data_IF_033797460928
#
_entry.id   IF_033797460928
#
_cell.length_a   1.000
_cell.length_b   1.000
_cell.length_c   1.000
_cell.angle_alpha   90.00
_cell.angle_beta   90.00
_cell.angle_gamma   90.00
#
_symmetry.space_group_name_H-M   'P 1'
#
loop_
_entity.id
_entity.type
_entity.pdbx_description
1 polymer ?
#
# COMPACT_ATOMS: atom_id res chain seq x y z
N UNK A 1 17.18 30.82 34.45
CA UNK A 1 17.46 29.16 33.86
C UNK A 1 16.14 28.65 33.94
N UNK A 2 15.51 28.70 34.89
CA UNK A 2 14.10 27.97 34.43
C UNK A 2 13.00 28.13 33.03
N UNK A 3 13.25 28.84 33.18
CA UNK A 3 12.19 29.94 32.17
C UNK A 3 12.60 29.48 30.47
N UNK A 4 13.95 28.93 30.56
CA UNK A 4 14.39 28.71 29.09
C UNK A 4 13.94 26.93 29.05
N UNK A 5 14.09 26.46 30.37
CA UNK A 5 14.15 25.12 29.78
C UNK A 5 12.40 25.14 29.67
N UNK A 6 11.72 25.88 30.09
CA UNK A 6 9.93 25.82 30.04
C UNK A 6 9.49 26.34 28.83
N UNK A 7 10.57 27.44 28.46
CA UNK A 7 9.60 27.46 26.74
C UNK A 7 10.58 26.36 25.81
N UNK A 8 11.75 25.59 25.82
CA UNK A 8 12.13 24.76 24.88
C UNK A 8 10.87 23.94 25.45
N UNK A 9 10.55 22.94 26.38
CA UNK A 9 9.75 21.67 26.67
C UNK A 9 8.40 22.40 25.87
N UNK A 10 8.11 24.00 26.25
CA UNK A 10 6.62 24.06 25.35
C UNK A 10 7.11 23.97 23.67
N UNK A 11 7.77 24.52 23.25
CA UNK A 11 7.69 24.52 21.99
C UNK A 11 7.96 23.28 21.25
N UNK A 12 8.93 22.11 22.06
CA UNK A 12 8.51 20.71 21.76
C UNK A 12 7.48 20.14 21.62
N UNK A 13 6.75 20.38 22.54
CA UNK A 13 5.05 19.69 22.47
C UNK A 13 4.29 20.31 21.75
N UNK A 14 4.48 21.74 21.35
CA UNK A 14 3.61 22.25 20.33
C UNK A 14 4.14 21.88 18.68
N UNK A 15 5.41 21.84 18.52
CA UNK A 15 5.83 20.45 17.49
C UNK A 15 5.24 19.60 17.51
N UNK A 16 5.67 18.53 18.23
CA UNK A 16 4.75 17.65 18.38
C UNK A 16 3.10 17.45 18.11
N UNK A 17 2.29 17.78 18.66
CA UNK A 17 0.96 17.68 18.18
C UNK A 17 0.79 18.82 17.18
N UNK A 18 1.55 18.91 15.97
CA UNK A 18 1.66 19.76 14.61
C UNK A 18 2.08 18.59 13.89
N UNK A 19 2.73 18.02 14.08
CA UNK A 19 2.76 16.72 13.92
C UNK A 19 1.50 15.25 13.70
N UNK A 20 1.07 15.30 14.74
CA UNK A 20 0.46 14.50 15.10
C UNK A 20 -1.18 14.51 14.22
N UNK A 21 -1.20 16.19 14.09
CA UNK A 21 -2.71 16.88 13.64
C UNK A 21 -2.18 16.83 11.67
N UNK A 22 -0.90 17.01 11.15
CA UNK A 22 -0.58 16.23 9.89
C UNK A 22 -1.13 15.19 9.17
N UNK A 23 -0.69 13.87 10.29
CA UNK A 23 -0.93 12.79 9.95
C UNK A 23 -2.06 12.68 9.97
N UNK A 24 -2.87 12.67 11.48
CA UNK A 24 -4.79 12.77 11.37
C UNK A 24 -5.43 13.34 10.05
N UNK A 25 -4.58 14.37 9.79
CA UNK A 25 -5.75 14.99 8.17
C UNK A 25 -5.04 14.37 7.10
N UNK A 26 -3.92 14.01 6.83
CA UNK A 26 -3.03 13.13 6.09
C UNK A 26 -4.20 11.72 5.72
N UNK A 27 -4.58 11.17 6.80
CA UNK A 27 -5.99 9.79 6.90
C UNK A 27 -6.99 10.10 6.76
N UNK A 28 -7.52 10.98 7.30
CA UNK A 28 -8.65 11.70 6.55
C UNK A 28 -8.85 11.79 5.49
N UNK A 29 -8.21 13.00 4.63
CA UNK A 29 -8.04 12.91 3.37
C UNK A 29 -8.08 11.65 2.45
N UNK A 30 -7.50 10.45 2.85
CA UNK A 30 -7.46 9.34 1.98
C UNK A 30 -8.93 8.22 2.59
N UNK A 31 -8.97 8.42 3.57
CA UNK A 31 -10.63 8.38 3.97
C UNK A 31 -11.92 8.67 3.79
N UNK A 32 -11.96 9.92 2.90
CA UNK A 32 -12.90 10.48 2.82
C UNK A 32 -13.20 10.23 1.67
N UNK A 33 -12.32 10.06 0.61
CA UNK A 33 -12.74 10.27 -1.02
C UNK A 33 -12.96 8.57 -1.51
N UNK A 34 -13.80 8.61 -2.62
CA UNK A 34 -13.93 7.10 -3.01
C UNK A 34 -12.43 6.86 -3.61
N UNK A 35 -11.36 7.70 -3.74
CA UNK A 35 -10.25 7.92 -4.78
C UNK A 35 -9.16 6.81 -3.78
N UNK A 36 -8.73 6.02 -4.08
CA UNK A 36 -7.72 5.32 -3.19
C UNK A 36 -6.45 5.44 -3.90
N UNK A 37 -5.77 6.03 -3.21
CA UNK A 37 -4.07 5.92 -3.99
C UNK A 37 -3.50 5.20 -4.67
N UNK A 38 -3.28 5.08 -5.88
CA UNK A 38 -2.41 3.88 -6.83
C UNK A 38 -1.42 3.61 -5.80
N UNK A 39 -0.23 4.07 -5.19
CA UNK A 39 0.20 3.76 -4.30
C UNK A 39 -0.25 3.09 -3.52
N UNK A 40 -0.92 3.37 -2.25
CA UNK A 40 -1.63 2.25 -1.49
C UNK A 40 -1.81 1.11 -1.98
N UNK A 41 -2.89 0.68 -3.29
CA UNK A 41 -2.87 -0.15 -3.81
C UNK A 41 -2.32 -1.53 -4.06
N UNK A 42 -1.40 -0.95 -4.58
CA UNK A 42 0.32 -1.13 -4.49
C UNK A 42 0.64 -2.17 -3.64
N UNK A 43 1.27 -1.14 -2.54
CA UNK A 43 1.48 -1.64 -1.75
C UNK A 43 0.57 -2.75 -1.05
N UNK A 44 -0.66 -2.89 -1.05
CA UNK A 44 -1.41 -3.46 -0.38
C UNK A 44 -2.01 -4.76 -1.19
N UNK A 45 -1.68 -4.84 -2.36
CA UNK A 45 -1.69 -6.13 -3.50
C UNK A 45 -0.54 -7.06 -3.38
N UNK A 46 0.64 -5.95 -3.37
CA UNK A 46 1.90 -7.07 -2.52
C UNK A 46 1.83 -7.37 -1.26
N UNK A 47 1.35 -6.75 -0.23
CA UNK A 47 1.36 -7.62 0.86
C UNK A 47 0.51 -9.16 0.63
N UNK A 48 -0.71 -8.55 0.04
CA UNK A 48 -1.65 -10.20 -0.15
C UNK A 48 -1.03 -11.02 -0.81
N UNK A 49 -0.54 -10.51 -2.03
CA UNK A 49 0.59 -11.60 -2.84
C UNK A 49 1.33 -12.11 -2.02
N UNK A 50 2.55 -11.38 -1.00
CA UNK A 50 3.48 -11.78 -0.46
C UNK A 50 2.67 -13.06 0.96
N UNK A 51 2.08 -12.63 1.26
CA UNK A 51 1.00 -13.52 2.48
C UNK A 51 0.38 -14.89 2.46
N UNK A 52 0.67 -15.08 0.59
CA UNK A 52 -0.32 -16.43 0.04
C UNK A 52 0.78 -17.36 0.26
N UNK A 53 1.03 -18.51 0.71
CA UNK A 53 2.29 -19.48 0.64
C UNK A 53 2.44 -20.04 -0.50
N UNK A 54 1.80 -19.83 -1.45
CA UNK A 54 1.48 -20.94 -2.74
C UNK A 54 2.49 -19.70 -3.82
N UNK A 55 2.62 -18.65 -3.44
CA UNK A 55 3.27 -17.18 -4.30
C UNK A 55 4.49 -17.06 -4.04
N UNK A 56 5.05 -17.94 -2.76
CA UNK A 56 6.35 -17.23 -1.96
C UNK A 56 7.73 -17.34 -3.10
N UNK A 57 8.02 -17.84 -3.53
CA UNK A 57 8.31 -18.36 -4.58
C UNK A 57 8.85 -17.60 -6.04
N UNK A 58 7.51 -16.95 -6.18
CA UNK A 58 7.05 -16.00 -7.38
C UNK A 58 7.62 -14.70 -7.39
N UNK A 59 8.18 -14.42 -8.76
CA UNK A 59 8.64 -13.28 -8.74
C UNK A 59 7.68 -12.08 -9.28
N UNK A 60 7.09 -11.65 -8.50
CA UNK A 60 5.46 -10.85 -9.27
C UNK A 60 6.37 -9.50 -8.92
N UNK A 61 6.09 -8.15 -10.03
CA UNK A 61 6.19 -7.57 -9.81
C UNK A 61 4.43 -6.71 -9.74
N UNK A 62 4.33 -5.49 -9.25
CA UNK A 62 2.85 -4.91 -9.23
C UNK A 62 2.74 -3.76 -9.16
N UNK A 63 2.14 -3.09 -10.67
CA UNK A 63 2.23 -2.04 -10.60
C UNK A 63 0.22 -1.48 -10.81
N UNK A 64 0.33 -0.18 -10.10
CA UNK A 64 -1.12 0.62 -10.26
C UNK A 64 -1.12 1.38 -10.88
N UNK A 65 -2.20 1.64 -12.20
CA UNK A 65 -2.45 3.07 -12.61
C UNK A 65 -4.10 3.22 -12.50
N UNK A 66 -4.67 4.41 -11.89
CA UNK A 66 -6.05 4.51 -11.73
C UNK A 66 -6.80 3.33 -11.49
N UNK A 67 -6.31 2.40 -10.72
CA UNK A 67 -7.41 1.35 -9.86
C UNK A 67 -6.94 0.16 -10.76
N UNK A 68 -6.13 0.02 -11.74
CA UNK A 68 -5.58 -0.99 -12.68
C UNK A 68 -4.45 -1.78 -12.22
N UNK A 69 -4.58 -2.57 -11.89
CA UNK A 69 -3.56 -3.79 -11.12
C UNK A 69 -2.46 -4.47 -12.37
N UNK A 70 -1.90 -4.02 -12.85
CA UNK A 70 -0.53 -5.18 -13.51
C UNK A 70 0.23 -5.91 -13.03
N UNK A 71 0.00 -7.20 -12.87
CA UNK A 71 1.06 -8.23 -12.72
C UNK A 71 2.12 -8.80 -13.49
N UNK A 72 3.41 -8.35 -12.93
CA UNK A 72 4.14 -9.13 -14.23
C UNK A 72 5.13 -9.69 -13.21
N UNK A 73 5.76 -10.54 -14.00
CA UNK A 73 7.35 -11.33 -13.60
C UNK A 73 6.52 -12.56 -13.87
N UNK A 74 7.58 -13.52 -13.23
CA UNK A 74 7.45 -15.44 -13.34
C UNK A 74 6.49 -16.08 -12.18
N UNK A 75 6.05 -17.02 -12.50
CA UNK A 75 5.54 -18.12 -11.69
C UNK A 75 5.68 -19.41 -12.04
N UNK A 76 5.77 -20.21 -10.93
CA UNK A 76 5.83 -21.79 -11.05
C UNK A 76 4.59 -22.34 -12.03
N UNK A 77 3.49 -22.05 -12.20
CA UNK A 77 2.35 -22.51 -12.89
C UNK A 77 1.24 -21.84 -13.10
N UNK A 78 0.29 -22.21 -14.00
CA UNK A 78 -0.56 -21.23 -14.34
C UNK A 78 -1.75 -21.29 -12.96
N UNK A 79 -1.81 -21.78 -11.91
CA UNK A 79 -2.24 -22.00 -10.61
C UNK A 79 -2.08 -20.77 -9.96
N UNK A 80 -0.82 -20.60 -9.86
CA UNK A 80 -0.45 -19.37 -8.81
C UNK A 80 -0.61 -17.90 -9.87
N UNK A 81 -0.77 -18.29 -11.61
CA UNK A 81 -1.37 -16.65 -11.92
C UNK A 81 -2.51 -16.50 -11.40
N UNK A 82 -3.42 -17.74 -11.19
CA UNK A 82 -4.82 -17.45 -11.26
C UNK A 82 -5.03 -16.98 -9.81
N UNK A 83 -3.81 -17.41 -8.71
CA UNK A 83 -3.88 -17.45 -7.34
C UNK A 83 -3.80 -16.04 -6.91
N UNK A 84 -2.53 -15.12 -7.86
CA UNK A 84 -2.33 -13.58 -7.76
C UNK A 84 -3.38 -12.96 -8.19
N UNK A 85 -3.80 -13.22 -9.38
CA UNK A 85 -4.94 -11.91 -9.90
C UNK A 85 -5.89 -12.11 -8.74
N UNK A 86 -6.90 -13.58 -8.31
CA UNK A 86 -7.87 -13.43 -7.52
C UNK A 86 -7.52 -12.76 -6.18
N UNK A 87 -6.17 -12.61 -5.71
CA UNK A 87 -5.80 -12.12 -4.52
C UNK A 87 -5.40 -10.62 -4.50
N UNK A 88 -5.32 -10.48 -5.78
CA UNK A 88 -5.49 -8.72 -6.63
C UNK A 88 -6.54 -8.17 -6.79
N UNK A 89 -7.40 -8.67 -6.75
CA UNK A 89 -9.33 -8.41 -7.05
C UNK A 89 -9.54 -8.04 -5.85
N UNK A 90 -9.34 -8.49 -4.71
CA UNK A 90 -9.76 -8.82 -3.56
C UNK A 90 -9.48 -7.72 -2.77
N UNK A 91 -8.33 -6.95 -3.17
CA UNK A 91 -7.48 -5.80 -2.83
C UNK A 91 -8.90 -4.29 -3.24
N UNK A 92 -9.26 -3.60 -1.80
CA UNK A 92 -10.19 -2.44 -2.23
C UNK A 92 -8.88 -1.31 -2.82
N UNK A 93 -10.01 -0.68 -3.69
CA UNK A 93 -9.51 -0.09 -4.74
C UNK A 93 -9.17 -0.78 -5.92
N UNK A 94 -8.89 -1.45 -6.21
CA UNK A 94 -8.88 -2.48 -7.36
C UNK A 94 -10.03 -2.62 -8.21
N UNK A 95 -9.55 -1.78 -9.77
CA UNK A 95 -10.88 -1.93 -10.51
C UNK A 95 -10.63 -3.44 -11.35
N UNK A 96 -9.36 -3.30 -12.22
CA UNK A 96 -9.30 -4.42 -12.79
C UNK A 96 -7.94 -5.00 -12.59
N UNK A 97 -7.62 -6.02 -13.02
CA UNK A 97 -6.47 -7.07 -12.89
C UNK A 97 -5.93 -6.91 -14.37
N UNK A 98 -4.76 -6.64 -14.75
CA UNK A 98 -4.10 -6.85 -16.18
C UNK A 98 -2.81 -7.82 -16.01
N UNK A 99 -3.05 -9.57 -16.50
CA UNK A 99 -1.79 -10.31 -16.27
C UNK A 99 -0.83 -10.35 -17.30
N UNK A 100 0.01 -9.96 -16.67
CA UNK A 100 1.05 -10.02 -17.75
C UNK A 100 2.48 -11.08 -16.88
N UNK A 101 1.77 -11.94 -16.11
CA UNK A 101 2.70 -12.50 -15.30
C UNK A 101 3.49 -13.40 -16.51
N UNK A 102 4.58 -14.61 -16.44
CA UNK A 102 4.67 -15.75 -17.75
C UNK A 102 5.29 -17.03 -16.63
N UNK A 103 5.19 -18.28 -17.01
CA UNK A 103 5.29 -19.63 -16.37
C UNK A 103 6.97 -19.41 -16.52
N UNK A 104 7.75 -19.97 -15.33
CA UNK A 104 9.09 -20.49 -15.38
C UNK A 104 9.12 -21.37 -16.65
#
# INVERSE_FOLDING_TARGET
MTNITRRLTTLVAILFMAMALGCASTAKTEGTGEYIDDTVVTAKVKAAIFNEPTLKSAEINVETFKGVVQLSGFVNSREDVNKAVTVARQVPGVTSVKNDMRLK
#
